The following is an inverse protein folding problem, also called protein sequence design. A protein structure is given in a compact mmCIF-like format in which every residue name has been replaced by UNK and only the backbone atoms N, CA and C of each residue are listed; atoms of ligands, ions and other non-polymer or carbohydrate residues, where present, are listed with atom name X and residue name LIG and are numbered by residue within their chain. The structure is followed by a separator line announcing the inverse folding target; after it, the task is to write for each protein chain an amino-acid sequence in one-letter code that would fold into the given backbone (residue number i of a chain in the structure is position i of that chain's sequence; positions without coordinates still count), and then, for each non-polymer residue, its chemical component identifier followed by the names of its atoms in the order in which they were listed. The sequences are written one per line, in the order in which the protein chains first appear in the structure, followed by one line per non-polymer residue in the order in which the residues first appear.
data_IF_595316716828
#
_entry.id   IF_595316716828
#
_cell.length_a   1.000
_cell.length_b   1.000
_cell.length_c   1.000
_cell.angle_alpha   90.00
_cell.angle_beta   90.00
_cell.angle_gamma   90.00
#
_symmetry.space_group_name_H-M   'P 1'
#
loop_
_entity.id
_entity.type
_entity.pdbx_description
1 polymer ?
#
# COMPACT_ATOMS: atom_id res chain seq x y z
N UNK A 1 -26.58 8.21 25.96
CA UNK A 1 -25.51 8.61 26.63
C UNK A 1 -25.77 8.63 28.46
N UNK A 2 -25.13 7.57 29.22
CA UNK A 2 -25.43 7.93 30.62
C UNK A 2 -24.42 8.91 31.04
N UNK A 3 -24.82 10.32 31.03
CA UNK A 3 -23.77 11.36 31.51
C UNK A 3 -23.70 10.97 33.35
N UNK A 4 -21.97 11.11 33.74
CA UNK A 4 -21.91 11.21 34.68
C UNK A 4 -21.95 12.55 35.68
N UNK A 5 -23.15 12.66 36.14
CA UNK A 5 -23.53 13.93 36.92
C UNK A 5 -22.24 14.27 37.24
N UNK A 6 -21.96 13.99 38.15
CA UNK A 6 -20.54 14.19 39.36
C UNK A 6 -19.24 14.47 38.78
N UNK A 7 -18.94 13.86 37.35
CA UNK A 7 -17.92 14.11 36.67
C UNK A 7 -17.91 15.39 35.62
N UNK A 8 -19.11 15.39 35.04
CA UNK A 8 -19.39 16.33 34.93
C UNK A 8 -19.38 18.03 35.13
N UNK A 9 -20.11 18.08 36.66
CA UNK A 9 -19.80 19.27 37.46
C UNK A 9 -18.45 19.66 37.65
N UNK A 10 -17.74 18.34 37.84
CA UNK A 10 -16.27 18.79 38.05
C UNK A 10 -15.40 19.15 36.97
N UNK A 11 -16.41 19.03 36.13
CA UNK A 11 -15.54 19.25 34.83
C UNK A 11 -15.57 20.94 33.96
N UNK A 12 -16.96 21.33 34.45
CA UNK A 12 -17.55 22.45 34.55
C UNK A 12 -16.80 23.36 35.33
N UNK A 13 -16.80 23.04 36.41
CA UNK A 13 -16.18 23.79 37.29
C UNK A 13 -14.73 24.20 37.25
N UNK A 14 -13.65 23.14 36.76
CA UNK A 14 -12.49 23.27 36.08
C UNK A 14 -12.23 24.19 34.99
N UNK A 15 -13.26 24.36 34.20
CA UNK A 15 -13.29 25.17 33.33
C UNK A 15 -13.75 26.63 32.77
N UNK A 16 -14.14 26.83 34.18
CA UNK A 16 -15.37 27.69 34.19
C UNK A 16 -15.00 29.23 33.51
N UNK A 17 -13.39 29.46 33.32
CA UNK A 17 -13.32 30.75 32.36
C UNK A 17 -12.63 30.36 31.37
N UNK A 18 -13.31 28.79 30.67
CA UNK A 18 -12.77 28.95 29.09
C UNK A 18 -13.93 28.65 28.41
N UNK A 19 -14.10 29.44 27.30
CA UNK A 19 -14.99 29.74 26.04
C UNK A 19 -15.34 28.69 25.38
N UNK A 20 -14.16 27.65 24.93
CA UNK A 20 -14.16 26.56 24.73
C UNK A 20 -13.74 25.35 25.30
N UNK A 21 -14.61 24.40 26.09
CA UNK A 21 -13.74 22.78 26.32
C UNK A 21 -14.11 21.47 25.88
N UNK A 22 -13.31 20.47 25.47
CA UNK A 22 -13.93 19.52 24.94
C UNK A 22 -14.50 18.54 25.89
N UNK A 23 -15.15 18.45 26.29
CA UNK A 23 -15.78 17.35 27.67
C UNK A 23 -15.82 15.83 27.17
N UNK A 24 -15.87 15.52 25.71
CA UNK A 24 -15.98 13.93 24.90
C UNK A 24 -15.39 13.75 23.53
N UNK A 25 -14.42 13.00 23.21
CA UNK A 25 -14.13 12.58 21.83
C UNK A 25 -14.68 11.61 21.45
N UNK A 26 -14.74 11.56 20.11
CA UNK A 26 -15.08 9.89 19.60
C UNK A 26 -16.66 9.42 20.18
N UNK A 27 -17.96 9.73 20.12
CA UNK A 27 -18.51 9.72 20.43
C UNK A 27 -19.62 8.90 19.07
N UNK A 28 -20.26 7.77 19.33
CA UNK A 28 -20.75 7.44 17.37
C UNK A 28 -22.56 8.21 17.73
N UNK A 29 -22.98 8.37 16.72
CA UNK A 29 -24.06 9.08 16.43
C UNK A 29 -25.28 8.31 17.57
N UNK A 30 -25.43 7.48 17.74
CA UNK A 30 -26.05 6.35 18.31
C UNK A 30 -25.68 6.85 19.92
N UNK A 31 -24.64 7.17 20.73
CA UNK A 31 -24.40 7.57 21.75
C UNK A 31 -24.94 9.37 22.29
N UNK A 32 -24.89 9.71 21.39
CA UNK A 32 -25.76 11.26 21.67
C UNK A 32 -26.63 11.51 21.00
N UNK A 33 -27.77 10.71 20.07
CA UNK A 33 -28.45 10.64 19.85
C UNK A 33 -29.43 11.34 20.59
N UNK A 34 -30.03 10.91 21.53
CA UNK A 34 -31.41 11.17 23.21
C UNK A 34 -30.88 12.37 23.58
N UNK A 35 -29.29 12.49 23.26
CA UNK A 35 -28.87 14.17 23.78
C UNK A 35 -29.38 15.24 22.70
N UNK A 36 -28.78 15.16 21.38
CA UNK A 36 -29.25 15.98 20.15
C UNK A 36 -30.66 16.22 20.45
N UNK A 37 -31.69 15.04 20.83
CA UNK A 37 -33.07 15.13 20.67
C UNK A 37 -33.63 15.88 21.93
N UNK A 38 -33.60 15.50 22.64
CA UNK A 38 -33.77 16.16 24.58
C UNK A 38 -33.15 17.72 24.12
N UNK A 39 -32.12 18.22 23.26
CA UNK A 39 -31.05 19.27 23.32
C UNK A 39 -32.40 20.13 21.66
N UNK A 40 -32.67 19.60 21.37
CA UNK A 40 -33.98 20.21 20.44
C UNK A 40 -35.23 20.28 20.56
N UNK A 41 -35.22 20.02 21.72
CA UNK A 41 -37.18 19.79 22.19
C UNK A 41 -37.34 21.09 23.25
N UNK A 42 -38.57 21.82 23.26
CA UNK A 42 -38.64 22.43 24.22
C UNK A 42 -38.63 22.13 26.01
N UNK A 43 -37.80 21.00 26.56
CA UNK A 43 -37.36 20.86 27.98
C UNK A 43 -36.22 21.41 28.30
N UNK A 44 -35.69 21.93 26.94
CA UNK A 44 -34.39 22.20 26.81
C UNK A 44 -33.84 23.76 27.03
N UNK A 45 -34.72 24.42 27.27
CA UNK A 45 -34.75 25.78 27.17
C UNK A 45 -34.03 27.05 27.79
N UNK A 46 -33.30 25.88 29.24
CA UNK A 46 -32.36 26.30 29.58
C UNK A 46 -30.85 25.47 29.46
N UNK A 47 -30.80 24.67 28.60
CA UNK A 47 -29.69 24.34 28.66
C UNK A 47 -29.01 24.60 27.32
N UNK A 48 -28.07 25.75 27.46
CA UNK A 48 -26.98 26.19 26.27
C UNK A 48 -25.88 25.67 26.04
N UNK A 49 -24.86 26.10 25.28
CA UNK A 49 -23.43 26.01 25.32
C UNK A 49 -22.81 24.75 25.13
N UNK A 50 -23.32 23.58 24.72
CA UNK A 50 -23.48 22.41 24.75
C UNK A 50 -23.39 22.05 22.41
N UNK A 51 -22.28 22.04 22.09
CA UNK A 51 -21.63 22.12 20.55
C UNK A 51 -21.26 20.52 20.53
N UNK A 52 -22.12 19.54 19.45
CA UNK A 52 -21.34 18.71 18.69
C UNK A 52 -20.59 18.91 17.37
N UNK A 53 -19.49 18.49 17.21
CA UNK A 53 -18.43 18.30 16.66
C UNK A 53 -18.43 17.54 15.73
N UNK A 54 -18.71 17.25 14.55
CA UNK A 54 -18.68 15.82 13.92
C UNK A 54 -17.59 16.10 12.97
N UNK A 55 -17.34 14.70 13.32
CA UNK A 55 -15.63 14.77 12.43
C UNK A 55 -15.72 13.18 11.69
N UNK A 56 -15.70 12.94 10.10
CA UNK A 56 -15.37 11.70 10.02
C UNK A 56 -13.71 11.08 9.85
N UNK A 57 -14.47 9.52 10.49
CA UNK A 57 -13.32 8.51 10.59
C UNK A 57 -13.64 7.44 9.65
N UNK A 58 -12.02 7.05 9.24
CA UNK A 58 -11.88 6.21 7.95
C UNK A 58 -12.14 4.80 8.03
N UNK A 59 -12.96 4.00 7.70
CA UNK A 59 -13.16 2.54 8.49
C UNK A 59 -12.52 1.63 7.68
N UNK A 60 -11.84 0.44 7.98
CA UNK A 60 -11.48 -0.41 7.44
C UNK A 60 -12.12 -1.50 7.37
N UNK A 61 -13.18 -2.05 6.92
CA UNK A 61 -14.25 -3.29 7.66
C UNK A 61 -13.36 -4.32 7.73
N UNK A 62 -12.07 -4.74 6.88
CA UNK A 62 -11.38 -5.73 6.80
C UNK A 62 -10.22 -5.56 7.37
N UNK A 63 -9.79 -4.56 8.29
CA UNK A 63 -8.91 -4.39 9.35
C UNK A 63 -7.40 -5.07 8.44
N UNK A 64 -6.62 -5.75 8.55
CA UNK A 64 -5.47 -6.02 7.56
C UNK A 64 -5.27 -6.56 6.50
N UNK A 65 -6.94 -6.97 5.60
CA UNK A 65 -5.93 -7.31 4.82
C UNK A 65 -5.85 -6.40 3.54
N UNK A 66 -5.00 -6.89 2.87
CA UNK A 66 -4.56 -5.78 1.86
C UNK A 66 -4.01 -4.36 2.54
N UNK A 67 -3.39 -4.66 3.36
CA UNK A 67 -2.89 -3.08 3.98
C UNK A 67 -2.13 -2.46 3.53
N UNK A 68 -1.11 -2.78 2.96
CA UNK A 68 0.24 -1.78 2.15
C UNK A 68 -0.30 -1.69 0.69
N UNK A 69 -1.58 -2.29 0.11
CA UNK A 69 -2.49 -2.07 -0.90
C UNK A 69 -3.33 -0.77 -0.52
N UNK A 70 -4.27 -0.91 0.51
CA UNK A 70 -4.89 -0.28 0.71
C UNK A 70 -4.33 1.26 1.10
N UNK A 71 -3.31 1.32 2.66
CA UNK A 71 -2.80 2.59 3.16
C UNK A 71 -3.82 3.04 4.44
N UNK A 72 -3.37 3.79 4.65
CA UNK A 72 -4.68 4.79 6.33
C UNK A 72 -4.59 5.94 6.02
N UNK A 73 -5.62 6.29 6.74
CA UNK A 73 -5.86 7.73 6.88
C UNK A 73 -4.77 8.42 8.13
N UNK A 74 -3.96 9.39 7.97
CA UNK A 74 -3.69 10.03 9.11
C UNK A 74 -4.07 11.35 9.54
N UNK A 75 -4.03 11.60 10.71
CA UNK A 75 -4.31 13.05 11.26
C UNK A 75 -5.74 13.72 10.47
N UNK A 76 -6.65 12.25 10.63
CA UNK A 76 -8.08 12.90 10.02
C UNK A 76 -8.29 12.84 8.26
N UNK A 77 -7.65 13.54 7.54
CA UNK A 77 -7.15 13.73 6.01
C UNK A 77 -6.20 13.28 4.92
N UNK A 78 -4.99 13.17 5.91
CA UNK A 78 -4.17 12.56 5.04
C UNK A 78 -3.56 11.44 4.83
N UNK A 79 -3.85 10.78 3.49
CA UNK A 79 -3.59 9.61 3.43
C UNK A 79 -2.24 8.99 3.18
N UNK A 80 -1.66 7.61 4.05
CA UNK A 80 -0.59 7.75 4.00
C UNK A 80 -0.54 6.50 3.42
N UNK A 81 0.49 5.62 2.46
CA UNK A 81 0.88 4.54 2.03
C UNK A 81 -0.41 4.46 0.82
N UNK A 82 -0.38 3.59 -0.16
CA UNK A 82 -1.35 2.92 -0.93
C UNK A 82 -2.08 3.70 -1.59
N UNK A 83 -2.96 2.95 -1.68
CA UNK A 83 -4.24 4.04 -2.58
C UNK A 83 -4.83 5.18 -1.86
N UNK A 84 -4.93 5.09 -0.52
CA UNK A 84 -5.48 6.10 0.46
C UNK A 84 -4.04 7.20 0.00
N UNK A 85 -3.07 7.06 -0.16
CA UNK A 85 -1.86 8.35 -0.40
C UNK A 85 -2.12 8.87 -1.73
N UNK A 86 -2.19 7.70 -2.43
CA UNK A 86 -2.35 8.13 -4.10
C UNK A 86 -3.29 8.92 -4.60
N UNK A 87 -4.65 8.45 -3.74
CA UNK A 87 -6.15 8.92 -4.63
C UNK A 87 -6.20 9.66 -3.07
N UNK A 88 -5.43 10.33 -2.51
CA UNK A 88 -5.98 11.12 -1.69
C UNK A 88 -7.05 12.26 -1.96
N UNK A 89 -6.74 13.15 -2.88
CA UNK A 89 -7.46 14.16 -3.00
C UNK A 89 -8.76 13.84 -4.07
N UNK A 90 -9.13 12.71 -4.75
CA UNK A 90 -10.00 11.87 -4.65
C UNK A 90 -10.95 11.49 -3.88
N UNK A 91 -10.23 10.77 -2.63
CA UNK A 91 -11.22 10.09 -1.63
C UNK A 91 -11.64 11.44 -0.69
N UNK A 92 -10.90 12.46 -0.06
CA UNK A 92 -11.28 13.45 0.32
C UNK A 92 -12.43 14.77 0.24
N UNK A 93 -12.62 14.21 -0.60
CA UNK A 93 -13.87 15.97 -1.26
C UNK A 93 -13.35 16.88 -0.96
N UNK A 94 -14.15 17.85 -1.07
CA UNK A 94 -13.72 19.18 -0.16
C UNK A 94 -14.91 19.49 0.56
N UNK A 95 -14.06 19.86 2.04
CA UNK A 95 -14.95 20.55 3.24
C UNK A 95 -15.80 21.80 3.18
N UNK A 96 -16.55 21.77 3.44
CA UNK A 96 -17.75 22.72 3.48
C UNK A 96 -17.55 23.67 4.37
N UNK A 97 -17.99 25.09 4.29
CA UNK A 97 -17.72 25.84 5.12
C UNK A 97 -18.95 26.42 5.85
N UNK A 98 -19.39 26.91 7.41
CA UNK A 98 -20.28 27.45 7.83
C UNK A 98 -19.33 28.89 8.10
N UNK A 99 -19.88 30.24 7.35
CA UNK A 99 -19.45 31.88 7.94
C UNK A 99 -20.45 32.31 9.04
N UNK A 100 -20.45 32.85 9.56
CA UNK A 100 -21.55 33.08 11.09
C UNK A 100 -21.31 34.82 10.37
N UNK A 101 -22.13 35.99 10.73
CA UNK A 101 -21.83 37.37 10.41
C UNK A 101 -23.21 38.15 10.68
N UNK A 102 -23.03 39.54 11.35
CA UNK A 102 -23.73 40.27 11.69
C UNK A 102 -24.90 40.44 10.49
N UNK A 103 -25.96 40.62 10.56
CA UNK A 103 -26.67 41.20 9.42
C UNK A 103 -26.34 43.04 9.61
N UNK A 104 -27.02 43.25 8.59
CA UNK A 104 -27.41 45.31 8.35
C UNK A 104 -28.37 45.47 9.80
N UNK A 105 -29.42 44.32 10.42
CA UNK A 105 -29.80 44.70 11.61
C UNK A 105 -29.22 44.69 13.05
N UNK A 106 -27.76 43.66 12.72
CA UNK A 106 -27.54 43.26 13.81
C UNK A 106 -27.58 42.08 14.27
N UNK A 107 -28.27 41.25 13.65
CA UNK A 107 -28.80 40.21 14.02
C UNK A 107 -27.81 38.52 13.07
N UNK A 108 -27.51 38.04 14.49
CA UNK A 108 -26.96 36.76 13.63
C UNK A 108 -26.91 36.20 12.94
N UNK A 109 -26.86 36.44 11.79
CA UNK A 109 -26.82 35.60 9.90
C UNK A 109 -25.90 34.39 9.93
N UNK A 110 -25.62 33.38 9.25
CA UNK A 110 -25.34 32.74 8.40
C UNK A 110 -25.40 31.83 7.09
N UNK A 111 -24.28 31.96 6.52
CA UNK A 111 -24.11 31.27 5.26
C UNK A 111 -22.99 30.21 5.20
N UNK A 112 -23.88 29.26 4.86
CA UNK A 112 -22.92 27.38 4.32
C UNK A 112 -22.66 27.18 2.87
N UNK A 113 -21.63 27.14 3.07
CA UNK A 113 -21.23 25.75 1.51
C UNK A 113 -21.44 25.00 2.14
N UNK A 114 -21.61 24.07 1.46
CA UNK A 114 -21.56 22.52 1.58
C UNK A 114 -20.45 22.04 0.77
N UNK A 115 -20.12 20.84 1.64
CA UNK A 115 -19.42 20.10 1.47
C UNK A 115 -19.43 19.33 -0.23
N UNK A 116 -18.66 18.48 -0.15
CA UNK A 116 -18.81 17.92 -1.80
C UNK A 116 -17.59 16.70 -1.25
N UNK A 117 -18.67 15.69 -1.52
CA UNK A 117 -18.14 14.15 -1.00
C UNK A 117 -16.99 13.67 -1.87
N UNK A 118 -15.35 12.69 -1.66
CA UNK A 118 -14.93 12.21 -2.31
C UNK A 118 -15.84 11.04 -3.22
N UNK A 119 -14.89 10.87 -4.41
CA UNK A 119 -15.19 9.73 -5.06
C UNK A 119 -14.64 8.17 -4.59
N UNK A 120 -15.42 7.30 -4.78
CA UNK A 120 -15.14 6.32 -4.96
C UNK A 120 -14.35 5.55 -5.95
N UNK A 121 -13.26 4.71 -5.40
CA UNK A 121 -12.41 4.61 -5.83
C UNK A 121 -12.71 2.66 -6.25
N UNK A 122 -12.61 1.81 -7.40
CA UNK A 122 -12.88 0.72 -7.52
C UNK A 122 -11.26 0.02 -7.82
N UNK A 123 -11.20 -1.31 -7.23
CA UNK A 123 -9.98 -1.64 -7.29
C UNK A 123 -10.22 -2.94 -7.39
N UNK A 124 -9.11 -3.76 -8.67
CA UNK A 124 -9.25 -5.17 -8.86
C UNK A 124 -9.06 -6.56 -8.15
N UNK A 125 -8.46 -5.82 -6.95
CA UNK A 125 -8.25 -6.66 -5.61
C UNK A 125 -9.42 -7.44 -5.45
N UNK A 126 -9.06 -8.56 -5.67
CA UNK A 126 -10.34 -9.88 -5.29
C UNK A 126 -10.16 -10.06 -3.90
N UNK A 127 -11.06 -10.01 -2.86
CA UNK A 127 -10.69 -10.44 -1.28
C UNK A 127 -10.74 -11.45 -1.16
N UNK A 128 -11.13 -12.54 -1.90
CA UNK A 128 -11.09 -13.72 -1.24
C UNK A 128 -9.78 -14.22 -1.87
N UNK A 129 -9.77 -14.16 -3.01
CA UNK A 129 -7.60 -14.36 -3.44
C UNK A 129 -6.45 -13.62 -2.57
N UNK A 130 -7.06 -12.36 -2.30
CA UNK A 130 -6.29 -11.81 -1.50
C UNK A 130 -5.91 -12.42 0.07
N UNK A 131 -7.00 -12.41 0.33
CA UNK A 131 -7.10 -13.73 1.81
C UNK A 131 -6.28 -14.91 1.75
N UNK A 132 -6.75 -15.31 0.69
CA UNK A 132 -5.94 -16.78 0.53
C UNK A 132 -4.38 -16.44 0.43
N UNK A 133 -4.25 -15.82 -0.36
CA UNK A 133 -2.82 -15.04 -0.26
C UNK A 133 -2.14 -14.55 0.79
N UNK A 134 -2.82 -14.28 1.59
CA UNK A 134 -2.60 -13.53 2.74
C UNK A 134 -2.40 -15.17 3.80
N UNK A 135 -3.45 -15.84 3.55
CA UNK A 135 -3.73 -16.97 4.86
C UNK A 135 -2.27 -17.99 4.28
N UNK A 136 -1.86 -18.23 2.86
CA UNK A 136 -0.98 -19.10 2.37
C UNK A 136 0.49 -18.74 3.03
N UNK A 137 0.76 -17.06 2.92
CA UNK A 137 1.66 -16.05 3.61
C UNK A 137 2.41 -16.79 5.07
N UNK A 138 0.88 -16.53 5.54
CA UNK A 138 0.92 -16.64 6.88
C UNK A 138 1.91 -18.21 7.61
N UNK A 139 0.95 -19.35 6.85
CA UNK A 139 1.59 -20.80 6.64
C UNK A 139 2.94 -20.87 6.22
N UNK A 140 3.52 -20.28 5.38
CA UNK A 140 4.62 -20.70 5.19
C UNK A 140 5.69 -20.02 5.61
N UNK A 141 5.47 -18.50 6.46
CA UNK A 141 6.37 -17.84 7.34
C UNK A 141 6.55 -18.46 8.91
N UNK A 142 5.10 -19.73 9.45
CA UNK A 142 4.67 -19.88 10.14
C UNK A 142 6.44 -21.54 10.28
N UNK A 143 6.14 -22.14 8.73
CA UNK A 143 6.65 -23.26 8.21
C UNK A 143 8.05 -23.12 8.21
N UNK A 144 8.63 -21.78 8.19
CA UNK A 144 9.93 -21.92 7.14
C UNK A 144 10.55 -20.55 7.95
N UNK A 145 10.08 -19.32 8.36
CA UNK A 145 10.87 -18.38 8.91
C UNK A 145 11.63 -17.63 8.75
N UNK A 146 11.15 -17.23 7.22
CA UNK A 146 11.16 -16.42 5.92
C UNK A 146 11.71 -14.62 6.49
N UNK A 147 12.81 -14.03 5.59
CA UNK A 147 12.86 -12.48 6.37
C UNK A 147 11.96 -11.69 5.57
N UNK A 148 11.36 -12.36 4.79
CA UNK A 148 9.79 -11.84 4.24
C UNK A 148 9.12 -12.48 3.21
N UNK A 149 8.75 -12.69 2.46
CA UNK A 149 7.67 -13.20 1.69
C UNK A 149 6.52 -12.35 0.85
N UNK A 150 6.42 -12.37 -0.55
CA UNK A 150 5.17 -11.86 -1.09
C UNK A 150 4.54 -12.43 -2.14
N UNK A 151 3.08 -12.61 -2.11
CA UNK A 151 2.70 -13.08 -3.32
C UNK A 151 1.82 -11.78 -4.16
N UNK A 152 1.95 -11.85 -5.41
CA UNK A 152 1.13 -11.25 -7.03
C UNK A 152 0.22 -12.08 -7.44
N UNK A 153 -0.73 -11.92 -7.60
CA UNK A 153 -1.72 -12.71 -8.23
C UNK A 153 -2.54 -11.46 -9.36
N UNK A 154 -1.88 -11.83 -10.67
CA UNK A 154 -2.30 -11.02 -12.09
C UNK A 154 -2.76 -11.67 -13.03
N UNK A 155 -3.39 -10.92 -13.99
CA UNK A 155 -4.06 -11.72 -15.01
C UNK A 155 -3.17 -11.24 -16.28
N UNK A 156 -2.46 -11.93 -16.81
CA UNK A 156 -1.50 -11.77 -17.78
C UNK A 156 -2.22 -11.08 -18.90
N UNK A 157 -3.50 -11.32 -19.42
CA UNK A 157 -4.32 -10.81 -20.48
C UNK A 157 -4.04 -8.91 -20.38
N UNK A 158 -4.40 -8.52 -19.59
CA UNK A 158 -5.14 -7.19 -19.07
C UNK A 158 -4.07 -6.69 -17.94
N UNK A 159 -3.49 -7.55 -17.50
CA UNK A 159 -2.20 -6.87 -16.25
C UNK A 159 -3.57 -6.31 -14.89
N UNK A 160 -4.38 -7.31 -14.75
CA UNK A 160 -5.78 -6.85 -13.88
C UNK A 160 -4.72 -7.66 -12.38
N UNK A 161 -4.93 -6.74 -11.35
CA UNK A 161 -3.99 -7.57 -9.93
C UNK A 161 -4.68 -7.84 -8.94
N UNK A 162 -4.83 -9.16 -8.78
CA UNK A 162 -6.24 -9.99 -7.96
C UNK A 162 -5.70 -9.85 -6.84
N UNK A 163 -4.50 -10.08 -6.60
CA UNK A 163 -3.55 -10.15 -5.10
C UNK A 163 -2.45 -9.09 -4.93
N UNK A 164 -2.30 -9.10 -3.94
CA UNK A 164 -0.78 -8.14 -3.61
C UNK A 164 -0.51 -8.47 -2.02
N UNK A 165 -0.24 -9.48 -2.01
CA UNK A 165 0.18 -9.97 -0.05
C UNK A 165 1.46 -10.33 0.12
N UNK A 166 1.57 -9.38 1.00
CA UNK A 166 2.86 -9.07 1.78
C UNK A 166 3.19 -10.29 3.51
N UNK A 167 4.13 -10.53 4.04
CA UNK A 167 3.87 -11.54 4.81
C UNK A 167 3.69 -10.80 6.44
N UNK A 168 4.10 -9.43 6.02
CA UNK A 168 3.73 -8.19 7.27
C UNK A 168 2.93 -7.32 6.76
N UNK A 169 1.73 -7.35 7.79
CA UNK A 169 0.61 -6.69 7.64
C UNK A 169 0.36 -6.34 8.79
N UNK A 170 -0.77 -5.23 8.55
CA UNK A 170 -0.73 -4.26 9.79
C UNK A 170 -2.20 -3.79 10.04
N UNK A 171 -2.84 -3.17 10.90
CA UNK A 171 -4.16 -3.51 11.45
C UNK A 171 -4.18 -1.73 11.00
N UNK A 172 -5.30 -1.23 9.81
CA UNK A 172 -5.31 0.23 9.64
C UNK A 172 -6.22 0.73 10.08
N UNK A 173 -7.48 0.20 11.27
CA UNK A 173 -7.78 0.85 12.54
C UNK A 173 -6.72 1.49 12.95
N UNK A 174 -6.08 0.70 13.36
CA UNK A 174 -4.92 1.20 14.25
C UNK A 174 -3.66 1.44 13.81
N UNK A 175 -2.90 1.95 13.04
CA UNK A 175 -1.84 1.66 12.02
C UNK A 175 -0.15 1.74 12.77
N UNK A 176 -0.69 2.64 13.88
CA UNK A 176 0.55 3.07 15.01
C UNK A 176 0.38 2.17 16.30
N UNK A 177 -0.49 1.01 16.22
CA UNK A 177 -0.85 0.14 17.95
C UNK A 177 0.48 -0.73 17.69
N UNK A 178 1.46 -0.11 18.39
CA UNK A 178 2.66 -1.47 18.88
C UNK A 178 2.66 -2.54 18.58
N UNK A 179 1.40 -3.53 18.79
CA UNK A 179 1.00 -4.77 18.37
C UNK A 179 1.34 -5.05 16.55
N UNK A 180 1.56 -4.01 15.68
CA UNK A 180 1.79 -4.26 14.10
C UNK A 180 3.22 -4.87 14.13
N UNK A 181 3.88 -3.90 15.26
CA UNK A 181 5.77 -4.17 15.28
C UNK A 181 5.89 -5.52 15.62
N UNK A 182 5.18 -6.41 16.67
CA UNK A 182 5.21 -7.70 17.05
C UNK A 182 5.22 -8.86 15.92
N UNK A 183 5.24 -8.64 14.95
CA UNK A 183 5.05 -9.19 13.46
C UNK A 183 6.57 -9.28 12.95
N UNK A 184 7.40 -8.31 13.48
CA UNK A 184 8.76 -7.99 12.76
C UNK A 184 9.67 -8.49 14.04
N UNK A 185 9.29 -7.86 15.11
CA UNK A 185 10.15 -7.65 16.15
C UNK A 185 9.56 -8.12 18.02
N UNK A 186 10.67 -8.85 18.67
CA UNK A 186 9.73 -9.17 19.81
C UNK A 186 9.26 -8.15 20.81
N UNK A 187 8.79 -8.87 21.65
CA UNK A 187 8.45 -7.73 22.58
C UNK A 187 9.16 -6.96 23.10
N UNK A 188 10.47 -7.36 23.84
CA UNK A 188 11.64 -6.67 24.38
C UNK A 188 12.26 -5.63 23.56
N UNK A 189 12.51 -6.06 21.75
CA UNK A 189 12.80 -5.09 21.53
C UNK A 189 11.99 -3.83 21.25
N UNK A 190 10.64 -3.97 20.65
CA UNK A 190 9.93 -3.30 20.59
C UNK A 190 10.04 -2.30 22.34
N UNK A 191 9.44 -2.76 23.49
CA UNK A 191 9.64 -1.83 24.22
C UNK A 191 10.93 -0.83 24.41
N UNK A 192 11.74 -1.46 24.07
CA UNK A 192 13.10 -0.51 24.06
C UNK A 192 13.32 0.68 22.90
N UNK A 193 12.38 0.28 21.83
CA UNK A 193 12.35 1.67 20.69
C UNK A 193 11.95 2.84 21.38
N UNK A 194 12.95 3.99 21.16
CA UNK A 194 12.25 5.01 21.03
C UNK A 194 11.35 5.32 19.99
N UNK A 195 10.92 6.77 20.55
CA UNK A 195 9.73 7.17 19.52
C UNK A 195 10.01 7.31 18.16
N UNK A 196 11.87 7.59 17.47
CA UNK A 196 11.90 7.52 16.37
C UNK A 196 12.49 6.68 15.72
N UNK A 197 12.77 5.52 16.53
CA UNK A 197 12.94 4.20 16.10
C UNK A 197 11.69 3.19 15.84
N UNK A 198 10.50 3.79 16.74
CA UNK A 198 9.26 3.19 16.64
C UNK A 198 8.62 3.76 15.21
N UNK A 199 8.88 4.97 14.90
CA UNK A 199 8.57 5.58 13.60
C UNK A 199 8.98 4.90 12.75
N UNK A 200 10.18 4.71 12.31
CA UNK A 200 11.18 4.15 11.49
C UNK A 200 10.39 2.99 11.45
N UNK A 201 10.73 1.53 12.14
CA UNK A 201 9.72 0.69 11.70
C UNK A 201 8.17 0.64 11.38
N UNK A 202 7.69 1.78 11.77
CA UNK A 202 5.96 1.64 11.03
C UNK A 202 6.17 1.81 9.67
N UNK A 203 7.23 2.78 9.73
CA UNK A 203 7.42 3.21 7.88
C UNK A 203 8.00 2.07 7.58
N UNK A 204 8.28 0.75 7.79
CA UNK A 204 8.97 -0.02 7.11
C UNK A 204 7.71 -1.13 7.32
N UNK A 205 7.13 -1.36 7.94
CA UNK A 205 6.06 -1.89 7.79
C UNK A 205 4.70 -1.64 6.28
N UNK A 206 4.28 -0.43 6.93
CA UNK A 206 3.84 0.09 6.14
C UNK A 206 4.18 0.26 4.55
N UNK A 207 4.92 0.14 4.71
CA UNK A 207 5.88 0.12 3.22
C UNK A 207 5.60 -1.04 1.95
N UNK A 208 5.17 -1.44 1.29
CA UNK A 208 4.79 -2.47 0.03
C UNK A 208 5.86 -2.79 -0.55
N UNK A 209 6.80 -3.95 -0.21
CA UNK A 209 7.71 -4.74 -0.79
C UNK A 209 7.83 -4.60 -2.25
N UNK A 210 6.52 -5.40 -2.61
CA UNK A 210 6.43 -5.79 -4.01
C UNK A 210 6.97 -4.76 -5.31
N UNK A 211 6.30 -3.26 -4.84
CA UNK A 211 6.41 -2.24 -5.53
C UNK A 211 7.50 -0.72 -5.47
N UNK A 212 7.82 -1.62 -3.85
CA UNK A 212 8.97 -0.18 -3.77
C UNK A 212 10.81 -1.22 -3.31
N UNK A 213 10.95 -2.45 -3.42
CA UNK A 213 11.87 -2.90 -3.20
C UNK A 213 12.44 -3.87 -4.54
N UNK A 214 13.96 -3.09 -4.58
CA UNK A 214 14.28 -3.80 -5.88
C UNK A 214 15.30 -5.42 -5.32
N UNK A 215 15.10 -6.26 -6.02
CA UNK A 215 15.62 -8.01 -5.76
C UNK A 215 15.93 -8.09 -7.19
N UNK A 216 17.22 -9.03 -6.95
CA UNK A 216 18.07 -9.93 -7.59
C UNK A 216 17.04 -10.93 -7.99
N UNK A 217 16.08 -10.90 -9.58
CA UNK A 217 15.10 -11.86 -9.87
C UNK A 217 16.09 -13.35 -10.23
N UNK A 218 17.23 -13.60 -10.64
CA UNK A 218 17.80 -15.19 -10.63
C UNK A 218 17.15 -15.67 -12.32
N UNK A 219 17.21 -16.63 -12.08
CA UNK A 219 16.57 -17.89 -13.57
C UNK A 219 15.56 -17.14 -14.06
N UNK A 220 14.34 -16.39 -13.55
CA UNK A 220 13.34 -16.20 -13.85
C UNK A 220 13.62 -14.56 -14.67
N UNK A 221 14.77 -13.69 -14.91
CA UNK A 221 15.36 -13.29 -15.90
C UNK A 221 15.60 -13.77 -17.49
N UNK A 222 15.82 -15.15 -17.24
CA UNK A 222 16.04 -16.07 -18.23
C UNK A 222 15.57 -15.77 -19.97
N UNK A 223 14.14 -15.61 -19.76
CA UNK A 223 13.33 -15.77 -20.72
C UNK A 223 13.24 -14.82 -20.93
N UNK A 224 13.36 -13.38 -20.57
CA UNK A 224 13.72 -11.31 -21.06
C UNK A 224 15.26 -11.69 -21.59
N UNK A 225 15.75 -12.27 -21.12
CA UNK A 225 17.33 -12.49 -22.01
C UNK A 225 17.07 -12.97 -23.39
N UNK A 226 16.26 -13.89 -23.39
CA UNK A 226 16.52 -14.85 -24.78
C UNK A 226 15.46 -14.18 -25.68
N UNK A 227 13.97 -13.38 -24.82
CA UNK A 227 13.28 -12.96 -25.62
C UNK A 227 13.22 -11.68 -26.81
N UNK A 228 14.33 -10.89 -25.84
CA UNK A 228 15.36 -9.96 -26.18
C UNK A 228 16.16 -9.99 -27.35
N UNK A 229 17.06 -11.20 -26.89
CA UNK A 229 17.46 -11.64 -28.11
C UNK A 229 16.93 -12.11 -29.31
N UNK A 230 15.99 -12.68 -29.28
CA UNK A 230 14.96 -13.30 -30.45
C UNK A 230 14.27 -11.51 -31.19
N UNK A 231 13.67 -10.64 -30.66
CA UNK A 231 13.70 -9.24 -31.12
C UNK A 231 14.31 -8.67 -31.85
N UNK A 232 15.28 -8.46 -31.36
CA UNK A 232 16.79 -7.93 -31.98
C UNK A 232 17.06 -8.67 -33.06
N UNK A 233 16.51 -9.76 -33.07
CA UNK A 233 17.43 -10.61 -34.61
C UNK A 233 19.02 -11.73 -34.10
N UNK A 234 18.79 -11.19 -32.58
CA UNK A 234 20.48 -12.03 -32.39
C UNK A 234 20.55 -13.01 -32.90
N UNK A 235 19.04 -13.60 -31.77
CA UNK A 235 19.04 -15.01 -31.74
C UNK A 235 17.81 -15.40 -32.88
N UNK A 236 18.08 -16.53 -33.45
CA UNK A 236 17.09 -16.74 -34.93
C UNK A 236 15.98 -18.44 -34.22
N UNK A 237 15.93 -18.27 -32.87
CA UNK A 237 15.35 -19.40 -32.49
C UNK A 237 15.84 -21.20 -32.32
N UNK A 238 16.92 -21.25 -33.01
CA UNK A 238 17.70 -22.60 -33.72
C UNK A 238 18.79 -22.94 -33.52
N UNK A 239 18.93 -22.01 -32.58
CA UNK A 239 20.97 -22.04 -32.16
C UNK A 239 20.81 -23.17 -30.89
N UNK A 240 21.64 -23.58 -31.25
CA UNK A 240 22.40 -24.74 -30.00
C UNK A 240 23.91 -24.71 -29.32
N UNK A 241 24.09 -24.76 -28.04
CA UNK A 241 24.60 -24.54 -27.54
C UNK A 241 25.47 -25.74 -26.45
N UNK A 242 26.42 -25.83 -26.13
CA UNK A 242 27.23 -26.39 -25.26
C UNK A 242 27.56 -26.20 -23.77
N UNK A 243 26.98 -27.11 -23.14
CA UNK A 243 27.16 -26.91 -21.81
C UNK A 243 27.98 -27.57 -20.96
N UNK A 244 29.20 -27.55 -20.63
CA UNK A 244 30.30 -27.89 -19.61
C UNK A 244 29.71 -28.06 -18.41
N UNK A 245 29.19 -27.31 -18.01
CA UNK A 245 28.54 -27.50 -16.12
C UNK A 245 29.48 -25.79 -15.64
N UNK A 246 29.92 -25.44 -16.69
CA UNK A 246 30.55 -23.89 -15.88
C UNK A 246 30.98 -23.10 -17.05
N UNK A 247 31.15 -21.52 -16.77
CA UNK A 247 31.53 -20.51 -18.07
C UNK A 247 32.23 -19.59 -16.71
N UNK A 248 33.91 -19.18 -17.51
CA UNK A 248 34.75 -18.14 -17.05
C UNK A 248 34.08 -16.67 -17.32
N UNK A 249 33.93 -15.80 -16.15
CA UNK A 249 33.28 -14.33 -16.32
C UNK A 249 34.31 -13.26 -16.01
N UNK A 250 35.38 -12.73 -16.70
CA UNK A 250 36.37 -12.06 -15.88
C UNK A 250 36.99 -13.23 -14.98
N UNK A 251 37.35 -12.81 -13.77
CA UNK A 251 38.05 -13.21 -12.78
C UNK A 251 37.02 -14.96 -12.36
N UNK A 252 36.22 -14.81 -12.42
CA UNK A 252 35.59 -15.94 -12.16
C UNK A 252 34.73 -16.83 -12.73
N UNK A 253 34.91 -17.99 -12.43
CA UNK A 253 33.74 -19.16 -12.45
C UNK A 253 32.67 -19.30 -11.81
N UNK A 254 31.47 -19.02 -13.09
CA UNK A 254 30.04 -19.21 -12.54
C UNK A 254 29.40 -20.60 -12.86
N UNK A 255 29.01 -21.26 -12.30
CA UNK A 255 28.50 -23.09 -12.61
C UNK A 255 26.89 -22.74 -13.09
N UNK A 256 27.26 -24.01 -13.83
CA UNK A 256 25.69 -24.11 -14.24
C UNK A 256 24.91 -25.04 -12.91
N UNK A 257 23.82 -24.94 -12.77
CA UNK A 257 23.21 -25.85 -11.65
C UNK A 257 23.35 -27.56 -11.87
N UNK A 258 23.52 -27.77 -13.16
CA UNK A 258 23.90 -29.24 -13.48
C UNK A 258 25.09 -28.65 -13.83
N UNK A 259 26.12 -29.19 -12.71
CA UNK A 259 27.97 -29.08 -12.82
C UNK A 259 28.86 -30.20 -13.95
N UNK A 260 28.05 -30.96 -13.91
CA UNK A 260 28.63 -31.84 -14.87
C UNK A 260 28.17 -31.75 -15.94
N UNK A 261 27.61 -30.75 -16.43
CA UNK A 261 27.11 -30.21 -17.92
C UNK A 261 25.85 -30.79 -18.55
N UNK A 262 24.81 -29.97 -19.10
CA UNK A 262 23.91 -30.50 -19.93
C UNK A 262 24.02 -31.21 -21.43
N UNK A 263 25.34 -30.91 -22.10
CA UNK A 263 26.17 -31.23 -23.06
C UNK A 263 25.43 -30.14 -24.28
N UNK A 264 25.26 -30.72 -25.64
CA UNK A 264 24.41 -29.76 -26.28
C UNK A 264 23.47 -29.67 -26.16
N UNK A 265 22.80 -28.64 -26.34
CA UNK A 265 21.18 -28.18 -26.04
C UNK A 265 20.80 -27.21 -26.88
N UNK A 266 19.51 -27.27 -27.32
CA UNK A 266 19.00 -26.22 -28.07
C UNK A 266 18.70 -24.94 -27.02
N UNK A 267 18.16 -24.00 -28.00
CA UNK A 267 17.93 -22.48 -27.31
C UNK A 267 16.69 -22.87 -26.26
N UNK A 268 15.56 -23.50 -26.92
CA UNK A 268 14.56 -24.15 -26.36
C UNK A 268 14.94 -24.71 -24.89
N UNK A 269 15.72 -25.52 -24.83
CA UNK A 269 16.43 -26.96 -23.76
C UNK A 269 16.86 -26.15 -22.96
N UNK A 270 17.41 -24.98 -23.43
CA UNK A 270 18.21 -23.70 -22.39
C UNK A 270 17.17 -23.12 -21.47
N UNK A 271 15.98 -22.81 -21.93
CA UNK A 271 15.25 -22.47 -21.10
C UNK A 271 14.68 -23.49 -19.95
N UNK A 272 14.38 -24.58 -20.87
CA UNK A 272 13.26 -25.07 -19.82
C UNK A 272 14.16 -26.52 -18.68
N UNK A 273 15.72 -26.36 -19.17
CA UNK A 273 16.76 -26.91 -17.87
C UNK A 273 17.02 -25.58 -16.79
N UNK A 274 16.47 -24.27 -17.38
CA UNK A 274 17.53 -23.12 -16.69
C UNK A 274 19.19 -23.29 -16.92
N UNK A 275 19.30 -23.60 -17.65
CA UNK A 275 20.89 -23.68 -17.77
C UNK A 275 21.78 -22.30 -18.17
N UNK A 276 22.49 -22.33 -17.23
CA UNK A 276 23.59 -20.93 -16.97
C UNK A 276 24.25 -20.54 -17.75
N UNK A 277 25.15 -21.41 -17.98
CA UNK A 277 26.12 -21.83 -19.22
C UNK A 277 25.92 -21.55 -20.71
N UNK A 278 24.81 -22.03 -21.25
CA UNK A 278 24.08 -21.26 -22.44
C UNK A 278 23.53 -20.02 -22.33
N UNK A 279 22.90 -19.45 -21.05
CA UNK A 279 22.42 -17.79 -21.24
C UNK A 279 23.70 -17.18 -21.26
N UNK A 280 24.96 -17.46 -20.70
CA UNK A 280 26.00 -16.85 -20.27
C UNK A 280 26.39 -16.86 -21.81
N UNK A 281 26.08 -17.80 -22.41
CA UNK A 281 27.20 -17.56 -24.08
C UNK A 281 26.54 -16.40 -25.04
N UNK A 282 24.81 -16.51 -24.73
CA UNK A 282 23.77 -15.69 -25.05
C UNK A 282 24.29 -14.21 -24.79
N UNK A 283 25.27 -14.08 -23.57
CA UNK A 283 24.52 -12.32 -23.10
C UNK A 283 26.00 -11.63 -23.86
N UNK A 284 27.26 -12.11 -23.85
CA UNK A 284 28.20 -11.13 -24.92
C UNK A 284 27.55 -10.65 -26.02
N UNK A 285 27.08 -11.48 -26.75
CA UNK A 285 26.50 -11.49 -28.15
C UNK A 285 26.00 -10.56 -28.42
N UNK A 286 25.41 -9.72 -26.84
CA UNK A 286 24.44 -8.52 -26.57
C UNK A 286 25.01 -7.52 -25.92
N UNK A 287 26.27 -7.76 -25.30
CA UNK A 287 26.73 -7.09 -24.48
C UNK A 287 27.23 -5.09 -25.37
N UNK A 288 27.38 -6.30 -26.72
CA UNK A 288 27.67 -4.45 -27.54
C UNK A 288 26.46 -3.95 -28.05
N UNK A 289 24.94 -4.16 -27.59
CA UNK A 289 23.64 -3.56 -27.89
C UNK A 289 22.59 -3.35 -26.77
N UNK A 290 23.42 -2.95 -25.47
CA UNK A 290 22.43 -2.54 -24.59
C UNK A 290 22.34 -0.75 -24.70
N UNK A 291 22.35 -0.49 -25.47
CA UNK A 291 21.90 0.58 -25.89
C UNK A 291 20.47 0.96 -25.49
N UNK A 292 20.41 2.56 -24.64
CA UNK A 292 19.15 3.18 -23.93
C UNK A 292 17.71 2.29 -24.57
N UNK A 293 17.60 1.89 -25.72
CA UNK A 293 16.54 1.38 -27.02
C UNK A 293 16.07 0.07 -26.31
N UNK A 294 17.02 -1.03 -25.98
CA UNK A 294 16.36 -1.73 -25.29
C UNK A 294 15.99 -1.73 -24.18
N UNK A 295 16.04 -0.94 -22.91
CA UNK A 295 15.43 -0.66 -22.20
C UNK A 295 14.28 0.37 -22.03
N UNK A 296 13.96 0.61 -23.61
CA UNK A 296 12.65 1.40 -23.86
C UNK A 296 11.50 0.39 -24.07
N UNK A 297 11.95 -0.62 -24.84
CA UNK A 297 11.13 -1.33 -25.38
C UNK A 297 10.41 -2.47 -24.45
N UNK A 298 11.70 -2.99 -23.63
CA UNK A 298 11.29 -3.80 -22.63
C UNK A 298 10.50 -3.31 -21.44
N UNK A 299 9.10 -3.88 -21.19
CA UNK A 299 8.55 -3.53 -19.76
C UNK A 299 9.35 -3.12 -18.73
N UNK A 300 10.71 -3.66 -18.71
CA UNK A 300 11.88 -3.89 -17.53
C UNK A 300 12.88 -2.18 -17.75
N UNK A 301 12.67 -1.61 -18.90
CA UNK A 301 12.90 -0.42 -19.19
C UNK A 301 11.96 0.62 -18.86
N UNK A 302 10.94 0.84 -19.08
CA UNK A 302 9.74 1.58 -18.63
C UNK A 302 9.79 1.94 -17.13
N UNK A 303 10.34 2.84 -16.54
CA UNK A 303 10.55 3.12 -15.05
C UNK A 303 8.81 2.70 -15.13
N UNK A 304 8.48 1.56 -14.08
CA UNK A 304 7.21 1.11 -13.85
C UNK A 304 6.88 2.21 -12.64
N UNK A 305 6.59 3.61 -13.24
CA UNK A 305 5.67 4.64 -12.04
C UNK A 305 4.38 3.29 -11.45
N UNK A 306 5.18 3.16 -10.38
CA UNK A 306 4.33 1.98 -9.86
C UNK A 306 3.23 2.83 -9.35
N UNK A 307 1.86 2.82 -9.43
CA UNK A 307 0.48 3.69 -9.62
C UNK A 307 0.70 4.25 -7.99
N UNK A 308 1.71 3.78 -7.30
CA UNK A 308 2.09 4.32 -5.92
C UNK A 308 3.23 5.56 -5.53
N UNK A 309 4.02 5.69 -6.36
CA UNK A 309 4.85 6.56 -6.08
C UNK A 309 5.60 7.43 -7.11
N UNK A 310 5.07 7.84 -8.09
CA UNK A 310 6.00 8.79 -8.66
C UNK A 310 4.76 10.51 -8.48
N UNK A 311 5.19 11.51 -7.86
CA UNK A 311 5.00 12.78 -8.42
C UNK A 311 5.76 13.02 -9.91
N UNK A 312 5.04 13.74 -10.80
CA UNK A 312 5.20 14.25 -11.82
C UNK A 312 5.62 13.35 -13.02
N UNK A 313 4.14 12.50 -13.92
CA UNK A 313 3.94 12.49 -15.44
C UNK A 313 2.97 12.23 -15.73
N UNK A 314 1.82 12.80 -16.15
CA UNK A 314 0.80 12.29 -16.96
C UNK A 314 1.10 11.18 -17.94
N UNK A 315 1.25 9.77 -18.00
CA UNK A 315 0.82 8.49 -18.49
C UNK A 315 0.40 7.23 -18.30
N UNK A 316 -1.28 7.47 -18.68
CA UNK A 316 -2.22 6.39 -18.26
C UNK A 316 -1.61 5.44 -18.43
N UNK A 317 -1.69 4.23 -17.28
CA UNK A 317 -1.56 2.95 -17.50
C UNK A 317 -2.72 2.53 -16.79
N UNK A 318 -3.45 1.69 -17.30
CA UNK A 318 -4.70 0.93 -17.19
C UNK A 318 -4.61 0.46 -15.67
N UNK A 319 -5.52 0.62 -14.71
CA UNK A 319 -6.47 -0.52 -13.75
C UNK A 319 -8.01 0.70 -14.11
N UNK A 320 -8.62 1.30 -15.12
CA UNK A 320 -10.05 1.90 -14.75
C UNK A 320 -10.65 1.03 -16.26
N UNK A 321 -11.23 0.06 -16.18
CA UNK A 321 -12.52 0.19 -17.22
C UNK A 321 -13.58 0.61 -17.03
N UNK A 322 -13.93 1.16 -17.52
CA UNK A 322 -15.12 2.13 -17.48
C UNK A 322 -16.57 1.29 -16.71
N UNK A 323 -17.14 2.05 -15.91
CA UNK A 323 -18.43 2.02 -15.82
C UNK A 323 -18.92 2.90 -16.41
#
# INVERSE_FOLDING_TARGET
MKLDEDKLLKFIKRHKDSYYSVYREELSYSQIADLKDFIASDKAENVSGIVFNEKYKRRYPNQSLASQVIGFISDGTIGTGGIEQYYNSTLSGVDGRKYKYLNEELEQDSSIVEPENGKTVVTTIDSNIQKLAEDQLSKFEKKYGSKGSSILVMNPNNGEIYAMANSTSYNLESPRDDKNLLKKYSQSQVNKMSEKEKTKAFNEIWKNPIVSNAFEPGSTYKPFTVAAGLEEGILKGNETYYCDGYQKVGPHTIHCSHRSGHGLITLSQSISLSCNDALMQIAPKKARMYSQDIRRISILGIRQGSIFLEKHRQHRFFMMQKI
#
